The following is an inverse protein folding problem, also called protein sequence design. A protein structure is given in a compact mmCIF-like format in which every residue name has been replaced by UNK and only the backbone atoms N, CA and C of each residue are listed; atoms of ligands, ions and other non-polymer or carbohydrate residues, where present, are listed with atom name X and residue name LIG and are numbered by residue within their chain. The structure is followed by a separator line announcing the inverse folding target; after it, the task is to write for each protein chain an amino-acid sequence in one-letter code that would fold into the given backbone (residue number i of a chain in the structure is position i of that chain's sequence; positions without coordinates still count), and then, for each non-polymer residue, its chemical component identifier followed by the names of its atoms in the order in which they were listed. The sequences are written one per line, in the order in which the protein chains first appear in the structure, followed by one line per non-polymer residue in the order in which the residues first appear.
data_IF_698932330526
#
_entry.id   IF_698932330526
#
_cell.length_a   1.000
_cell.length_b   1.000
_cell.length_c   1.000
_cell.angle_alpha   90.00
_cell.angle_beta   90.00
_cell.angle_gamma   90.00
#
_symmetry.space_group_name_H-M   'P 1'
#
loop_
_entity.id
_entity.type
_entity.pdbx_description
1 polymer ?
#
# COMPACT_ATOMS: atom_id res chain seq x y z
N UNK A 1 3.76 8.07 -16.05
CA UNK A 1 2.55 7.74 -16.41
C UNK A 1 1.98 8.29 -14.96
N UNK A 2 0.77 9.30 -15.40
CA UNK A 2 0.13 9.96 -13.76
C UNK A 2 -1.05 9.26 -13.48
N UNK A 3 -0.90 8.62 -12.95
CA UNK A 3 -1.50 8.15 -11.71
C UNK A 3 -2.00 9.25 -10.68
N UNK A 4 -3.14 9.38 -10.38
CA UNK A 4 -3.59 10.14 -9.01
C UNK A 4 -4.45 9.69 -7.98
N UNK A 5 -4.43 8.49 -7.82
CA UNK A 5 -4.74 7.31 -7.36
C UNK A 5 -4.21 5.86 -7.18
N UNK A 6 -4.06 5.17 -6.23
CA UNK A 6 -3.53 3.65 -5.80
C UNK A 6 -4.27 2.87 -5.78
N UNK A 7 -4.75 2.05 -6.46
CA UNK A 7 -5.64 0.54 -5.73
C UNK A 7 -4.94 -0.18 -5.90
N UNK A 8 -5.21 -1.37 -4.67
CA UNK A 8 -4.62 -2.30 -4.32
C UNK A 8 -5.62 -3.44 -3.64
N UNK A 9 -6.22 -4.08 -4.79
CA UNK A 9 -6.92 -5.78 -4.07
C UNK A 9 -5.93 -6.38 -3.61
N UNK A 10 -6.32 -6.81 -2.15
CA UNK A 10 -5.65 -7.91 -1.52
C UNK A 10 -5.89 -8.88 -0.90
N UNK A 11 -5.38 -10.12 -0.68
CA UNK A 11 -5.87 -11.19 0.06
C UNK A 11 -4.73 -11.27 1.29
N UNK A 12 -4.17 -10.99 2.48
CA UNK A 12 -3.21 -10.99 2.99
C UNK A 12 -3.68 -11.57 4.41
N UNK A 13 -3.14 -12.50 4.99
CA UNK A 13 -4.19 -13.42 6.49
C UNK A 13 -2.47 -13.72 7.13
N UNK A 14 -2.70 -14.49 8.18
CA UNK A 14 -1.73 -15.12 9.15
C UNK A 14 -1.17 -16.10 8.14
N UNK A 15 0.17 -16.40 8.57
CA UNK A 15 0.97 -17.58 7.97
C UNK A 15 0.76 -18.85 8.80
N UNK A 16 0.49 -20.18 7.66
CA UNK A 16 0.57 -20.82 8.47
C UNK A 16 1.00 -21.68 9.24
N UNK A 17 2.85 -21.75 8.59
CA UNK A 17 3.63 -22.03 9.73
C UNK A 17 4.35 -21.39 10.56
N UNK A 18 3.65 -20.34 10.74
CA UNK A 18 4.43 -19.28 12.35
C UNK A 18 2.97 -18.48 12.37
N UNK A 19 2.06 -19.14 13.01
CA UNK A 19 0.71 -18.44 13.51
C UNK A 19 1.12 -16.87 14.17
N UNK A 20 2.08 -17.08 14.91
CA UNK A 20 2.62 -15.61 15.86
C UNK A 20 3.20 -14.36 14.98
N UNK A 21 3.36 -14.82 13.50
CA UNK A 21 3.62 -13.65 12.77
C UNK A 21 1.92 -12.75 12.50
N UNK A 22 2.02 -11.50 12.50
CA UNK A 22 1.58 -10.08 12.39
C UNK A 22 1.73 -9.58 10.96
N UNK A 23 1.48 -9.66 9.59
CA UNK A 23 2.32 -9.13 8.87
C UNK A 23 1.44 -7.48 8.27
N UNK A 24 0.07 -6.78 9.25
CA UNK A 24 -1.22 -6.19 9.04
C UNK A 24 0.02 -4.72 9.01
N UNK A 25 0.58 -3.84 10.27
CA UNK A 25 1.34 -2.92 9.97
C UNK A 25 2.51 -2.70 9.19
N UNK A 26 2.77 -3.98 9.33
CA UNK A 26 4.24 -3.73 8.02
C UNK A 26 3.64 -3.25 7.22
N UNK A 27 2.73 -4.30 6.55
CA UNK A 27 2.06 -4.20 5.11
C UNK A 27 1.36 -2.74 4.75
N UNK A 28 0.43 -2.46 6.03
CA UNK A 28 0.26 -0.51 5.87
C UNK A 28 1.18 0.16 5.65
N UNK A 29 2.43 0.24 6.28
CA UNK A 29 3.10 1.08 6.70
C UNK A 29 3.84 1.31 5.39
N UNK A 30 4.25 -0.13 4.68
CA UNK A 30 4.95 -0.09 3.08
C UNK A 30 4.12 0.67 2.49
N UNK A 31 2.62 0.78 2.32
CA UNK A 31 1.59 1.35 1.42
C UNK A 31 1.86 2.91 1.83
N UNK A 32 1.48 3.47 3.24
CA UNK A 32 1.59 4.44 3.38
C UNK A 32 2.67 5.29 2.82
N UNK A 33 4.11 4.93 2.79
CA UNK A 33 4.85 5.24 2.23
C UNK A 33 4.82 5.49 0.58
N UNK A 34 4.23 4.07 0.07
CA UNK A 34 3.90 4.71 -1.43
C UNK A 34 2.84 6.10 -1.73
N UNK A 35 2.05 5.94 -0.95
CA UNK A 35 1.14 7.16 -1.00
C UNK A 35 1.91 8.34 -0.86
N UNK A 36 2.82 8.26 0.49
CA UNK A 36 3.60 9.59 0.76
C UNK A 36 4.82 10.00 -0.27
N UNK A 37 5.47 8.65 -0.51
CA UNK A 37 6.77 8.90 -1.66
C UNK A 37 6.38 9.77 -3.14
N UNK A 38 5.11 9.08 -3.32
CA UNK A 38 4.46 9.85 -4.92
C UNK A 38 3.42 10.41 -4.48
N UNK A 39 2.85 11.34 -3.59
CA UNK A 39 2.00 12.54 -3.35
C UNK A 39 0.96 11.90 -3.82
N UNK A 40 -0.12 10.75 -3.66
CA UNK A 40 -1.47 10.81 -4.13
C UNK A 40 -1.99 9.78 -3.13
N UNK A 41 -3.74 9.75 -2.85
CA UNK A 41 -3.87 8.89 -2.49
C UNK A 41 -4.32 7.38 -2.66
N UNK A 42 -3.95 6.15 -1.93
CA UNK A 42 -3.81 4.78 -1.90
C UNK A 42 -5.16 4.39 -1.11
N UNK A 43 -5.75 3.75 -1.68
CA UNK A 43 -6.85 2.53 -1.42
C UNK A 43 -6.33 1.00 -1.32
N UNK A 44 -6.36 0.65 -0.35
CA UNK A 44 -6.22 -1.02 -0.19
C UNK A 44 -7.28 -1.98 0.24
N UNK A 45 -7.97 -3.19 -0.41
CA UNK A 45 -9.13 -4.00 0.23
C UNK A 45 -8.56 -4.92 0.37
N UNK A 46 -8.21 -5.32 1.49
CA UNK A 46 -8.10 -6.52 1.48
C UNK A 46 -9.56 -7.86 2.09
N UNK A 47 -9.07 -8.97 2.07
CA UNK A 47 -10.15 -10.20 2.75
C UNK A 47 -10.45 -9.99 4.07
N UNK A 48 -11.48 -10.32 4.51
CA UNK A 48 -11.82 -10.51 6.00
C UNK A 48 -12.42 -12.17 5.52
N UNK A 49 -11.81 -13.17 6.34
CA UNK A 49 -12.44 -14.21 6.25
C UNK A 49 -11.41 -15.55 7.25
N UNK A 50 -11.99 -16.97 7.77
CA UNK A 50 -11.31 -17.63 7.78
C UNK A 50 -11.18 -18.51 6.46
N UNK A 51 -10.42 -18.88 5.88
CA UNK A 51 -10.37 -19.97 4.98
C UNK A 51 -9.45 -21.02 5.18
N UNK A 52 -9.69 -22.56 5.09
CA UNK A 52 -9.51 -23.76 5.46
C UNK A 52 -9.25 -24.55 4.01
N UNK A 53 -8.42 -25.15 3.62
CA UNK A 53 -7.44 -25.87 2.53
C UNK A 53 -7.20 -26.62 3.26
N UNK A 54 -8.08 -28.39 2.39
CA UNK A 54 -6.92 -29.25 3.99
C UNK A 54 -7.09 -29.44 5.18
N UNK A 55 -5.68 -29.52 5.83
CA UNK A 55 -4.92 -29.06 7.02
C UNK A 55 -4.73 -27.74 6.82
N UNK A 56 -4.59 -26.66 5.87
CA UNK A 56 -4.07 -25.67 6.46
C UNK A 56 -4.94 -24.32 6.37
N UNK A 57 -5.12 -23.32 7.13
CA UNK A 57 -5.86 -22.36 7.93
C UNK A 57 -5.45 -20.84 7.65
N UNK A 58 -6.01 -19.72 6.67
CA UNK A 58 -5.40 -18.57 6.59
C UNK A 58 -6.85 -17.77 7.48
N UNK A 59 -6.09 -16.90 8.12
CA UNK A 59 -7.13 -16.24 8.69
C UNK A 59 -7.11 -14.33 8.36
N UNK A 60 -7.52 -14.45 7.00
CA UNK A 60 -7.66 -12.99 6.44
C UNK A 60 -7.87 -11.89 7.70
N UNK A 61 -6.69 -11.06 7.94
CA UNK A 61 -7.06 -10.26 8.55
C UNK A 61 -7.52 -8.55 8.43
N UNK A 62 -8.20 -8.53 7.24
CA UNK A 62 -8.82 -7.16 7.03
C UNK A 62 -8.24 -6.14 7.00
N UNK A 63 -8.46 -5.28 7.61
CA UNK A 63 -7.51 -3.85 8.16
C UNK A 63 -7.48 -2.87 6.61
N UNK A 64 -8.09 -3.14 5.96
CA UNK A 64 -8.57 -2.45 4.13
C UNK A 64 -8.72 -0.84 5.32
N UNK A 65 -7.71 -0.01 4.15
CA UNK A 65 -7.94 1.45 4.65
C UNK A 65 -7.57 2.16 3.48
N UNK A 66 -7.67 3.38 3.46
CA UNK A 66 -7.47 4.51 2.36
C UNK A 66 -6.77 5.37 3.51
N UNK A 67 -5.37 5.99 2.66
CA UNK A 67 -4.30 7.04 2.99
C UNK A 67 -4.34 8.15 2.06
N UNK A 68 -4.46 8.82 2.46
CA UNK A 68 -4.38 10.47 2.24
C UNK A 68 -2.86 10.54 1.44
N UNK A 69 -2.78 11.54 0.14
CA UNK A 69 -1.52 12.08 -0.59
C UNK A 69 -0.59 11.91 0.33
N UNK A 70 -0.11 12.64 2.01
CA UNK A 70 0.69 12.35 2.44
C UNK A 70 1.20 10.79 3.45
N UNK A 71 0.45 10.05 3.69
CA UNK A 71 0.20 8.49 3.32
C UNK A 71 -0.58 8.56 5.07
N UNK A 72 -1.38 9.51 5.60
CA UNK A 72 -2.00 9.09 6.75
C UNK A 72 -3.46 8.67 6.23
N UNK A 73 -3.89 7.44 7.36
CA UNK A 73 -4.81 7.24 7.18
C UNK A 73 -5.86 6.97 7.65
N UNK A 74 -6.91 7.92 6.69
CA UNK A 74 -7.86 8.64 6.80
C UNK A 74 -9.18 7.59 7.21
N UNK A 75 -9.22 6.70 7.13
CA UNK A 75 -10.58 5.83 7.53
C UNK A 75 -9.73 4.21 7.22
N UNK A 76 -10.09 2.72 8.13
CA UNK A 76 -9.72 2.03 8.41
C UNK A 76 -10.88 1.19 8.81
N UNK A 77 -10.41 0.17 8.15
CA UNK A 77 -11.59 -1.07 8.67
C UNK A 77 -10.89 -2.27 9.97
N UNK A 78 -11.62 -3.00 10.81
CA UNK A 78 -11.02 -3.69 11.77
C UNK A 78 -10.91 -5.03 11.34
N UNK A 79 -10.03 -6.29 11.68
CA UNK A 79 -9.41 -7.03 11.36
C UNK A 79 -11.02 -8.76 10.99
N UNK A 80 -11.76 -8.12 11.11
CA UNK A 80 -12.73 -9.17 11.10
C UNK A 80 -13.92 -8.89 10.41
N UNK A 81 -14.83 -7.47 10.87
CA UNK A 81 -15.96 -7.06 9.60
C UNK A 81 -15.91 -6.82 8.49
N UNK A 82 -16.91 -6.75 7.88
CA UNK A 82 -17.09 -6.68 6.51
C UNK A 82 -17.68 -5.82 6.65
N UNK A 83 -16.74 -4.63 6.13
CA UNK A 83 -16.40 -3.08 6.36
C UNK A 83 -16.62 -1.88 4.51
N UNK A 84 -17.27 -0.60 4.77
CA UNK A 84 -17.14 0.01 3.39
C UNK A 84 -16.60 1.54 4.15
N UNK A 85 -15.70 1.76 3.54
CA UNK A 85 -14.98 2.91 3.66
C UNK A 85 -14.98 3.78 2.78
N UNK A 86 -14.99 5.62 3.28
CA UNK A 86 -15.50 6.14 2.60
C UNK A 86 -13.97 7.37 2.46
N UNK A 87 -13.46 8.06 1.62
CA UNK A 87 -12.88 9.44 1.53
C UNK A 87 -13.63 10.25 0.33
N UNK A 88 -13.39 11.22 0.39
CA UNK A 88 -13.69 12.49 -0.83
C UNK A 88 -12.07 13.21 -0.61
N UNK A 89 -11.36 13.10 -1.85
CA UNK A 89 -9.92 14.11 -2.05
C UNK A 89 -10.29 15.37 -3.11
N UNK A 90 -9.74 16.22 -2.82
CA UNK A 90 -9.86 17.21 -4.36
C UNK A 90 -8.80 16.61 -4.76
N UNK A 91 -8.39 16.53 -6.24
CA UNK A 91 -7.48 15.65 -7.20
C UNK A 91 -6.56 17.12 -7.81
N UNK A 92 -7.24 18.50 -7.67
CA UNK A 92 -6.61 19.63 -8.33
C UNK A 92 -5.25 20.23 -7.27
N UNK A 93 -6.35 19.86 -5.69
CA UNK A 93 -5.32 20.46 -4.93
C UNK A 93 -4.08 19.92 -4.42
N UNK A 94 -4.50 18.32 -4.67
CA UNK A 94 -3.51 16.98 -4.77
C UNK A 94 -2.49 17.60 -5.90
N UNK A 95 -2.78 17.92 -6.85
CA UNK A 95 -1.67 18.11 -7.93
C UNK A 95 -0.84 19.14 -7.37
N UNK A 96 -1.42 20.25 -7.19
CA UNK A 96 -0.72 21.42 -6.96
C UNK A 96 0.16 20.93 -5.94
N UNK A 97 0.03 20.75 -4.63
CA UNK A 97 1.25 20.26 -3.65
C UNK A 97 1.92 19.59 -4.31
N UNK A 98 1.91 18.23 -4.94
CA UNK A 98 2.54 17.71 -5.38
C UNK A 98 3.45 18.14 -6.61
N UNK A 99 3.23 18.99 -7.58
CA UNK A 99 4.01 19.80 -8.37
C UNK A 99 5.11 20.98 -7.08
N UNK A 100 3.98 21.33 -6.49
CA UNK A 100 5.13 22.31 -5.17
C UNK A 100 5.90 21.97 -4.56
N UNK A 101 5.79 20.63 -3.87
CA UNK A 101 6.97 20.23 -3.38
C UNK A 101 8.29 19.46 -4.18
N UNK A 102 7.80 19.19 -5.65
CA UNK A 102 8.96 19.01 -6.50
C UNK A 102 9.69 17.85 -6.39
N UNK A 103 9.22 16.74 -5.39
CA UNK A 103 10.02 15.55 -5.39
C UNK A 103 10.17 14.65 -6.92
N UNK A 104 9.26 14.98 -8.33
CA UNK A 104 9.30 14.06 -9.18
C UNK A 104 10.56 14.78 -10.27
N UNK A 105 10.22 16.34 -10.03
CA UNK A 105 11.31 17.05 -10.87
C UNK A 105 12.64 16.63 -10.34
N UNK A 106 13.11 16.47 -8.93
CA UNK A 106 14.56 16.17 -7.95
C UNK A 106 14.85 14.79 -8.16
N UNK A 107 13.92 13.93 -9.27
CA UNK A 107 14.54 12.45 -9.01
C UNK A 107 16.05 12.27 -10.09
N UNK A 108 16.32 11.00 -9.65
CA UNK A 108 17.90 11.13 -10.10
C UNK A 108 17.52 9.71 -11.23
N UNK A 109 17.50 9.68 -11.95
CA UNK A 109 17.04 8.18 -12.90
C UNK A 109 18.47 7.65 -13.65
N UNK A 110 19.30 8.66 -13.80
CA UNK A 110 20.77 7.93 -13.69
C UNK A 110 21.21 7.32 -12.98
N UNK A 111 20.77 7.58 -11.78
CA UNK A 111 21.10 6.57 -10.62
C UNK A 111 20.53 5.37 -10.19
N UNK A 112 19.36 4.95 -10.93
CA UNK A 112 18.67 4.17 -10.27
C UNK A 112 18.26 3.26 -11.32
N UNK A 113 20.19 2.57 -12.46
CA UNK A 113 20.26 1.30 -12.91
C UNK A 113 20.29 0.31 -12.21
N UNK A 114 20.70 0.48 -10.90
CA UNK A 114 21.15 -0.61 -9.79
C UNK A 114 19.42 -1.31 -9.84
N UNK A 115 18.28 -0.69 -10.01
CA UNK A 115 16.80 -0.86 -9.57
C UNK A 115 16.50 -2.00 -10.43
N UNK A 116 17.15 -2.32 -11.53
CA UNK A 116 16.86 -2.99 -12.89
C UNK A 116 17.90 -4.48 -12.49
N UNK A 117 18.32 -4.30 -11.34
CA UNK A 117 18.90 -5.68 -10.98
C UNK A 117 18.43 -6.18 -9.91
N UNK A 118 18.50 -7.63 -9.59
CA UNK A 118 18.02 -8.40 -8.42
C UNK A 118 19.31 -8.76 -6.84
N UNK A 119 20.75 -8.36 -7.71
CA UNK A 119 21.80 -9.08 -6.50
C UNK A 119 22.49 -7.26 -6.40
N UNK A 120 22.06 -6.43 -7.01
CA UNK A 120 22.86 -5.04 -7.10
C UNK A 120 23.78 -5.02 -8.28
N UNK A 121 23.98 -5.84 -9.03
CA UNK A 121 25.21 -6.01 -10.16
C UNK A 121 24.95 -5.81 -11.27
N UNK A 122 24.76 -5.11 -12.36
CA UNK A 122 25.06 -5.08 -13.49
C UNK A 122 25.88 -5.93 -14.33
N UNK A 123 25.43 -6.89 -14.81
CA UNK A 123 26.41 -7.91 -15.83
C UNK A 123 26.65 -6.55 -17.39
N UNK A 124 27.69 -6.31 -17.70
CA UNK A 124 28.02 -5.41 -18.07
C UNK A 124 28.38 -6.75 -19.67
#
# INVERSE_FOLDING_TARGET
KGAELLLFPTAIGSEPLNAALDSSGHWQRTMQGHAAANIVPLIASNRVSTETDGETSTVFYGSSFIADYTGEIVAEANKVDETYLTAAFDLDEIEAYRRAWGVFRDRRPEMYAALGTLDGHSTT
#
